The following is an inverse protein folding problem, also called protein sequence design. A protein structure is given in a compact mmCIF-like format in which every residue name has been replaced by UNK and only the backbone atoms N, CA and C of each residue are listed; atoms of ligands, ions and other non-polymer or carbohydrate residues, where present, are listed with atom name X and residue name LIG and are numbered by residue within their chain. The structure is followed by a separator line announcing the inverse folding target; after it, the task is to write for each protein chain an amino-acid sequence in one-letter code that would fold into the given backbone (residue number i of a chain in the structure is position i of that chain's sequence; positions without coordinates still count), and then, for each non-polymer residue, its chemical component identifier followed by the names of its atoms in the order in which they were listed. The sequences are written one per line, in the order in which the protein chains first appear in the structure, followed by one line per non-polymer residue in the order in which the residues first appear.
data_IF_950644613016
#
_entry.id   IF_950644613016
#
_cell.length_a   1.000
_cell.length_b   1.000
_cell.length_c   1.000
_cell.angle_alpha   90.00
_cell.angle_beta   90.00
_cell.angle_gamma   90.00
#
_symmetry.space_group_name_H-M   'P 1'
#
loop_
_entity.id
_entity.type
_entity.pdbx_description
1 polymer ?
#
# COMPACT_ATOMS: atom_id res chain seq x y z
N UNK A 1 7.49 1.62 1.14
CA UNK A 1 6.61 0.49 2.30
C UNK A 1 7.58 -0.37 2.58
N UNK A 2 8.35 -1.09 2.41
CA UNK A 2 9.25 -2.17 2.65
C UNK A 2 9.76 -2.11 4.21
N UNK A 3 10.16 -1.50 4.57
CA UNK A 3 11.10 -1.05 5.86
C UNK A 3 10.09 -1.08 7.09
N UNK A 4 8.57 0.24 6.92
CA UNK A 4 7.57 -0.63 7.44
C UNK A 4 6.99 -1.92 7.32
N UNK A 5 7.03 -1.86 6.07
CA UNK A 5 6.61 -3.60 6.63
C UNK A 5 7.43 -5.05 7.41
N UNK A 6 8.69 -4.66 7.21
CA UNK A 6 9.87 -5.51 8.04
C UNK A 6 9.73 -5.13 9.76
N UNK A 7 9.48 -3.77 10.30
CA UNK A 7 8.92 -3.57 11.34
C UNK A 7 7.82 -4.02 11.62
N UNK A 8 6.82 -3.46 10.95
CA UNK A 8 5.40 -4.21 11.94
C UNK A 8 5.46 -5.95 11.40
N UNK A 9 6.14 -6.82 10.76
CA UNK A 9 6.29 -7.85 10.36
C UNK A 9 6.56 -8.60 12.05
N UNK A 10 7.63 -7.45 12.69
CA UNK A 10 8.51 -8.33 14.16
C UNK A 10 7.43 -7.91 15.24
N UNK A 11 6.82 -6.70 14.52
CA UNK A 11 5.95 -6.08 15.84
C UNK A 11 4.77 -7.02 16.08
N UNK A 12 4.22 -7.58 14.70
CA UNK A 12 3.16 -8.21 14.83
C UNK A 12 3.04 -9.95 14.74
N UNK A 13 4.90 -10.34 14.83
CA UNK A 13 5.39 -11.62 15.46
C UNK A 13 4.88 -12.07 13.81
N UNK A 14 4.52 -12.09 12.87
CA UNK A 14 4.18 -12.70 11.77
C UNK A 14 5.43 -12.91 10.65
N UNK A 15 5.70 -14.22 9.75
CA UNK A 15 6.56 -14.23 8.77
C UNK A 15 5.96 -14.47 7.72
N UNK A 16 4.71 -13.88 7.58
CA UNK A 16 4.02 -13.83 5.91
C UNK A 16 4.10 -12.22 5.87
N UNK A 17 5.44 -11.79 5.41
CA UNK A 17 5.27 -10.50 4.11
C UNK A 17 5.84 -10.55 2.93
N UNK A 18 5.13 -10.00 2.51
CA UNK A 18 5.19 -9.90 1.24
C UNK A 18 4.94 -8.74 0.52
N UNK A 19 5.70 -8.64 -0.85
CA UNK A 19 6.10 -7.53 -1.80
C UNK A 19 5.43 -7.34 -3.02
N UNK A 20 4.58 -6.41 -3.71
CA UNK A 20 4.79 -6.05 -4.72
C UNK A 20 5.12 -5.14 -5.43
N UNK A 21 5.12 -4.87 -6.48
CA UNK A 21 5.55 -3.68 -7.26
C UNK A 21 4.52 -3.10 -8.09
N UNK A 22 4.54 -1.77 -7.58
CA UNK A 22 4.20 -0.71 -8.37
C UNK A 22 4.79 0.69 -8.82
N UNK A 23 4.53 0.78 -10.32
CA UNK A 23 4.78 2.13 -11.18
C UNK A 23 4.06 3.13 -10.97
N UNK A 24 3.60 4.42 -11.41
CA UNK A 24 3.28 5.14 -11.42
C UNK A 24 3.46 6.59 -12.14
N UNK A 25 4.58 6.71 -12.21
CA UNK A 25 5.68 7.69 -12.11
C UNK A 25 7.21 6.79 -13.03
N UNK A 26 7.18 7.47 -13.95
CA UNK A 26 8.67 7.71 -15.23
C UNK A 26 8.88 8.85 -15.01
N UNK A 27 9.79 8.70 -13.98
CA UNK A 27 10.94 10.06 -13.81
C UNK A 27 9.93 10.87 -13.11
N UNK A 28 10.07 11.96 -13.60
CA UNK A 28 8.74 13.46 -13.41
C UNK A 28 7.40 12.71 -13.92
N UNK A 29 7.65 11.97 -15.36
CA UNK A 29 5.83 11.80 -15.99
C UNK A 29 5.13 11.01 -15.50
N UNK A 30 4.31 11.09 -14.51
CA UNK A 30 3.05 10.51 -14.20
C UNK A 30 2.79 9.45 -15.42
N UNK A 31 2.23 8.63 -15.35
CA UNK A 31 1.92 7.36 -16.15
C UNK A 31 0.05 7.68 -16.01
N UNK A 32 -0.27 7.09 -17.37
CA UNK A 32 -1.84 6.79 -17.32
C UNK A 32 -2.50 5.93 -16.77
N UNK A 33 -2.01 5.07 -16.43
CA UNK A 33 -2.06 4.06 -15.74
C UNK A 33 -1.03 3.53 -14.82
N UNK A 34 -1.53 2.57 -13.84
CA UNK A 34 -0.30 2.28 -12.71
C UNK A 34 -0.12 1.12 -13.07
N UNK A 35 0.98 0.46 -13.41
CA UNK A 35 1.36 -0.99 -13.52
C UNK A 35 1.82 -1.47 -11.91
N UNK A 36 1.45 -2.90 -12.15
CA UNK A 36 1.47 -3.12 -10.88
C UNK A 36 1.81 -5.14 -10.80
N UNK A 37 2.74 -5.41 -10.51
CA UNK A 37 3.70 -6.81 -11.00
C UNK A 37 4.56 -7.13 -9.64
N UNK A 38 4.37 -8.77 -9.72
CA UNK A 38 4.99 -9.20 -8.51
C UNK A 38 4.10 -9.49 -7.70
N UNK A 39 2.98 -9.53 -7.91
CA UNK A 39 1.45 -9.76 -7.10
C UNK A 39 2.19 -10.77 -6.27
N UNK A 40 2.11 -11.33 -4.73
CA UNK A 40 2.04 -12.43 -4.56
C UNK A 40 0.98 -13.83 -4.46
N UNK A 41 1.08 -15.00 -4.18
CA UNK A 41 -0.22 -15.43 -4.04
C UNK A 41 -0.86 -15.24 -2.90
N UNK A 42 -2.14 -14.88 -2.85
CA UNK A 42 -2.96 -14.80 -1.04
C UNK A 42 -3.85 -15.45 -1.28
N UNK A 43 -3.83 -16.48 -2.24
CA UNK A 43 -4.97 -17.36 -1.97
C UNK A 43 -5.27 -18.23 -0.70
N UNK A 44 -4.05 -18.63 -0.06
CA UNK A 44 -4.62 -19.32 1.65
C UNK A 44 -4.51 -18.16 2.46
N UNK A 45 -4.53 -16.89 2.50
CA UNK A 45 -4.90 -16.11 3.19
C UNK A 45 -5.82 -15.10 3.33
N UNK A 46 -6.91 -14.68 4.10
CA UNK A 46 -8.00 -14.19 4.62
C UNK A 46 -7.83 -12.59 4.95
N UNK A 47 -6.83 -12.05 5.97
CA UNK A 47 -6.82 -10.83 5.89
C UNK A 47 -5.57 -10.69 5.78
N UNK A 48 -5.74 -9.23 5.03
CA UNK A 48 -4.19 -8.81 4.42
C UNK A 48 -4.18 -7.18 4.56
N UNK A 49 -3.27 -6.83 5.72
CA UNK A 49 -2.65 -5.27 5.54
C UNK A 49 -2.00 -5.00 5.03
N UNK A 50 -2.06 -4.80 3.76
CA UNK A 50 -1.45 -3.48 2.80
C UNK A 50 -1.07 -1.73 3.47
N UNK A 51 0.56 -2.26 3.20
CA UNK A 51 1.07 -1.08 3.76
C UNK A 51 1.95 -0.24 2.84
N UNK A 52 2.21 1.31 3.08
CA UNK A 52 3.22 2.01 2.11
C UNK A 52 3.64 2.88 3.57
N UNK A 53 4.63 3.95 2.96
CA UNK A 53 4.76 5.14 4.16
C UNK A 53 4.35 6.05 3.73
N UNK A 54 3.45 6.54 2.52
CA UNK A 54 3.08 7.54 2.43
C UNK A 54 1.49 7.52 1.61
N UNK A 55 0.38 7.71 2.25
CA UNK A 55 -0.46 8.08 0.94
C UNK A 55 -0.78 9.69 0.44
N UNK A 56 -0.28 10.24 -0.53
CA UNK A 56 -0.20 11.22 -0.99
C UNK A 56 -1.38 11.98 -2.22
N UNK A 57 -1.82 10.90 -3.15
CA UNK A 57 -2.88 11.41 -4.34
C UNK A 57 -3.78 9.99 -3.49
N UNK A 58 -3.26 8.77 -3.10
CA UNK A 58 -3.68 7.75 -2.95
C UNK A 58 -4.45 6.85 -4.39
N UNK A 59 -4.04 6.91 -5.61
CA UNK A 59 -4.21 6.51 -6.56
C UNK A 59 -3.19 4.93 -6.47
N UNK A 60 -1.96 5.12 -6.38
CA UNK A 60 -1.58 3.39 -6.33
C UNK A 60 -2.24 2.97 -5.27
N UNK A 61 -2.34 3.07 -4.53
CA UNK A 61 -3.06 1.98 -3.12
C UNK A 61 -4.69 1.73 -3.38
N UNK A 62 -4.91 2.64 -4.43
CA UNK A 62 -6.62 2.63 -4.67
C UNK A 62 -6.35 1.46 -5.94
N UNK A 63 -5.46 1.48 -7.02
CA UNK A 63 -5.70 0.53 -8.08
C UNK A 63 -4.41 -0.70 -7.60
N UNK A 64 -4.20 -0.63 -6.59
CA UNK A 64 -3.25 -1.80 -6.15
C UNK A 64 -4.72 -2.73 -5.12
N UNK A 65 -5.63 -1.89 -4.37
CA UNK A 65 -6.67 -2.29 -3.47
C UNK A 65 -7.64 -3.43 -4.27
N UNK A 66 -7.76 -2.71 -5.53
CA UNK A 66 -8.45 -2.96 -6.80
C UNK A 66 -8.23 -4.49 -7.41
N UNK A 67 -7.24 -4.23 -8.02
CA UNK A 67 -6.04 -5.40 -8.42
C UNK A 67 -6.29 -6.78 -7.36
N UNK A 68 -5.80 -6.44 -6.19
CA UNK A 68 -5.91 -7.26 -5.39
C UNK A 68 -7.08 -8.05 -5.23
N UNK A 69 -8.51 -7.07 -4.91
CA UNK A 69 -9.85 -7.20 -4.66
C UNK A 69 -10.12 -8.61 -5.64
N UNK A 70 -10.01 -7.91 -6.88
CA UNK A 70 -10.29 -8.22 -8.62
C UNK A 70 -9.53 -10.08 -8.82
N UNK A 71 -8.45 -10.03 -7.92
CA UNK A 71 -7.30 -11.17 -8.22
C UNK A 71 -7.82 -12.62 -6.89
N UNK A 72 -8.22 -11.89 -5.80
CA UNK A 72 -8.19 -12.54 -4.27
C UNK A 72 -9.82 -12.24 -3.51
N UNK A 73 -10.54 -11.97 -4.19
CA UNK A 73 -12.21 -11.62 -3.54
C UNK A 73 -12.47 -12.25 -2.35
N UNK A 74 -11.75 -13.49 -1.58
CA UNK A 74 -11.73 -13.45 -0.33
C UNK A 74 -11.53 -12.76 0.69
N UNK A 75 -10.54 -12.02 0.82
CA UNK A 75 -9.51 -11.39 1.22
C UNK A 75 -10.30 -10.27 1.79
N UNK A 76 -10.35 -9.94 3.48
CA UNK A 76 -10.19 -8.77 3.74
C UNK A 76 -9.39 -7.89 3.58
N UNK A 77 -8.98 -6.64 3.27
CA UNK A 77 -7.79 -6.18 2.63
C UNK A 77 -8.21 -4.50 3.35
N UNK A 78 -7.00 -4.07 4.62
CA UNK A 78 -6.73 -2.88 4.99
C UNK A 78 -5.79 -2.38 4.50
N UNK A 79 -5.60 -0.68 4.40
CA UNK A 79 -4.33 -0.51 5.04
C UNK A 79 -3.57 0.37 5.57
N UNK A 80 -2.37 0.25 5.68
CA UNK A 80 -1.50 0.88 6.79
C UNK A 80 -0.45 2.02 6.40
N UNK A 81 -0.68 2.79 7.08
CA UNK A 81 0.21 4.17 6.26
C UNK A 81 1.22 4.74 7.86
N UNK A 82 2.68 5.54 7.54
CA UNK A 82 2.81 6.64 8.22
C UNK A 82 2.44 7.79 8.01
N UNK A 83 2.64 8.23 6.57
CA UNK A 83 2.04 9.27 6.25
C UNK A 83 0.91 9.32 5.47
N UNK A 84 0.10 10.21 6.07
CA UNK A 84 -1.18 11.05 4.68
C UNK A 84 -1.31 12.19 4.66
N UNK A 85 -2.34 12.49 3.20
CA UNK A 85 -2.86 13.27 3.09
C UNK A 85 -4.26 13.33 3.50
N UNK A 86 -4.93 14.40 3.62
CA UNK A 86 -6.49 14.47 3.59
C UNK A 86 -6.96 14.59 2.24
N UNK A 87 -6.53 14.81 1.61
CA UNK A 87 -7.02 15.36 -0.03
C UNK A 87 -6.61 14.12 -0.80
N UNK A 88 -6.16 12.97 -0.05
CA UNK A 88 -5.80 11.75 -0.92
C UNK A 88 -7.61 10.95 -0.91
N UNK A 89 -7.44 10.36 -2.56
CA UNK A 89 -8.34 9.55 -2.63
C UNK A 89 -9.28 8.62 -2.07
N UNK A 90 -7.88 7.81 -0.66
CA UNK A 90 -8.79 6.88 -0.12
C UNK A 90 -8.12 7.17 1.38
N UNK A 91 -8.56 7.10 2.57
CA UNK A 91 -8.05 7.42 3.69
C UNK A 91 -7.79 5.75 3.78
N UNK A 92 -6.52 5.59 4.60
CA UNK A 92 -5.94 4.57 5.04
C UNK A 92 -6.92 4.40 6.54
N UNK A 93 -6.73 2.83 6.45
CA UNK A 93 -7.15 2.02 8.18
C UNK A 93 -6.80 2.56 9.15
N UNK A 94 -5.44 2.25 9.09
CA UNK A 94 -4.26 2.61 10.39
C UNK A 94 -3.19 3.76 9.19
N UNK A 95 -3.17 4.69 10.00
CA UNK A 95 -2.50 5.82 10.12
C UNK A 95 -1.97 6.70 11.16
N UNK A 96 -0.53 7.18 10.97
CA UNK A 96 0.03 8.07 12.31
C UNK A 96 -0.17 9.38 12.20
N UNK A 97 0.13 10.15 11.27
CA UNK A 97 0.87 11.58 10.90
C UNK A 97 0.18 12.11 9.24
N UNK A 98 -0.21 13.24 9.82
CA UNK A 98 -0.79 13.92 8.47
C UNK A 98 0.37 14.64 7.89
N UNK A 99 0.42 14.39 6.19
CA UNK A 99 1.19 15.46 5.78
C UNK A 99 0.54 16.38 5.34
N UNK A 100 1.41 18.06 5.98
CA UNK A 100 0.92 19.14 5.40
C UNK A 100 2.06 19.86 4.71
N UNK A 101 3.62 18.95 5.03
CA UNK A 101 4.69 19.23 4.16
C UNK A 101 5.24 18.17 3.31
N UNK A 102 6.70 18.60 2.85
CA UNK A 102 7.76 17.57 2.08
C UNK A 102 7.86 16.58 2.78
N UNK A 103 7.88 15.17 3.00
CA UNK A 103 8.61 14.24 3.71
C UNK A 103 9.48 13.65 3.11
N UNK A 104 11.16 13.73 4.47
CA UNK A 104 11.98 12.93 3.73
C UNK A 104 12.34 12.00 4.57
N UNK A 105 12.18 10.68 4.00
CA UNK A 105 11.65 9.42 4.56
C UNK A 105 13.08 9.35 5.04
#
# INVERSE_FOLDING_TARGET
GMSLGHSLAVALKTRQLFALNSIHYNNTKKLDTIEIFNIPDLSKHKKILLIDDIVDSGESLAEIKKVLLEKFPHIELKIATIFYKKTALLEPDFKVKEATEWVDF
#
